data_IF_642205856714
#
_entry.id   IF_642205856714
#
_cell.length_a   1.000
_cell.length_b   1.000
_cell.length_c   1.000
_cell.angle_alpha   90.00
_cell.angle_beta   90.00
_cell.angle_gamma   90.00
#
_symmetry.space_group_name_H-M   'P 1'
#
loop_
_entity.id
_entity.type
_entity.pdbx_description
1 polymer ?
#
# COMPACT_ATOMS: atom_id res chain seq x y z
N UNK A 1 -22.87 -32.75 46.68
CA UNK A 1 -23.54 -32.77 44.88
C UNK A 1 -23.80 -31.46 44.07
N UNK A 2 -24.27 -30.16 44.98
CA UNK A 2 -24.92 -29.45 44.18
C UNK A 2 -24.33 -28.13 43.84
N UNK A 3 -23.35 -27.93 44.99
CA UNK A 3 -22.04 -26.87 45.08
C UNK A 3 -21.62 -26.93 43.92
N UNK A 4 -21.10 -28.03 43.47
CA UNK A 4 -19.96 -28.63 42.31
C UNK A 4 -20.19 -28.68 40.99
N UNK A 5 -21.73 -28.87 40.49
CA UNK A 5 -22.35 -28.67 39.43
C UNK A 5 -22.29 -26.80 39.01
N UNK A 6 -22.84 -26.01 40.04
CA UNK A 6 -23.16 -24.73 39.94
C UNK A 6 -21.50 -24.02 39.72
N UNK A 7 -20.61 -24.65 40.46
CA UNK A 7 -19.29 -24.23 40.48
C UNK A 7 -18.96 -24.33 38.74
N UNK A 8 -19.07 -25.27 37.98
CA UNK A 8 -18.98 -25.81 37.03
C UNK A 8 -19.38 -24.65 36.22
N UNK A 9 -20.47 -24.79 36.00
CA UNK A 9 -21.18 -23.88 35.17
C UNK A 9 -21.34 -22.26 35.18
N UNK A 10 -20.96 -22.11 36.39
CA UNK A 10 -20.02 -20.60 36.30
C UNK A 10 -19.24 -20.96 35.94
N UNK A 11 -18.11 -21.51 36.03
CA UNK A 11 -16.87 -21.20 35.68
C UNK A 11 -17.11 -21.37 33.89
N UNK A 12 -17.73 -22.68 33.24
CA UNK A 12 -17.87 -22.14 32.16
C UNK A 12 -18.97 -21.02 31.20
N UNK A 13 -19.49 -20.08 32.27
CA UNK A 13 -20.12 -18.72 31.88
C UNK A 13 -18.65 -18.01 31.82
N UNK A 14 -18.34 -18.25 32.89
CA UNK A 14 -17.28 -17.02 33.17
C UNK A 14 -16.03 -17.25 31.89
N UNK A 15 -15.56 -18.43 31.49
CA UNK A 15 -14.80 -18.72 30.01
C UNK A 15 -15.37 -18.38 28.92
N UNK A 16 -16.91 -18.52 28.53
CA UNK A 16 -17.58 -18.10 27.54
C UNK A 16 -17.73 -16.37 27.81
N UNK A 17 -17.68 -15.68 28.49
CA UNK A 17 -17.88 -14.24 28.44
C UNK A 17 -16.06 -13.51 28.11
N UNK A 18 -15.04 -14.47 28.98
CA UNK A 18 -13.75 -13.76 28.43
C UNK A 18 -13.45 -14.14 27.06
N UNK A 19 -13.70 -15.46 26.33
CA UNK A 19 -13.81 -15.96 25.09
C UNK A 19 -14.27 -14.72 24.40
N UNK A 20 -15.51 -14.07 24.67
CA UNK A 20 -16.44 -13.42 23.85
C UNK A 20 -15.57 -11.86 23.65
N UNK A 21 -15.70 -11.80 24.99
CA UNK A 21 -14.65 -10.24 25.01
C UNK A 21 -13.78 -10.15 24.46
N UNK A 22 -12.42 -11.58 24.61
CA UNK A 22 -11.27 -11.52 23.98
C UNK A 22 -11.67 -11.54 22.09
N UNK A 23 -12.46 -12.33 21.76
CA UNK A 23 -12.80 -12.50 20.36
C UNK A 23 -13.53 -11.22 19.78
N UNK A 24 -14.45 -10.23 20.73
CA UNK A 24 -14.61 -8.82 19.90
C UNK A 24 -13.12 -7.96 19.71
N UNK A 25 -12.59 -7.90 20.68
CA UNK A 25 -11.39 -6.93 20.80
C UNK A 25 -10.45 -7.19 19.74
N UNK A 26 -9.92 -8.88 19.44
CA UNK A 26 -9.66 -9.21 18.56
C UNK A 26 -9.82 -8.87 17.20
N UNK A 27 -11.69 -9.05 16.48
CA UNK A 27 -11.95 -8.49 15.42
C UNK A 27 -11.81 -6.93 15.57
N UNK A 28 -12.06 -6.30 16.59
CA UNK A 28 -12.24 -4.82 16.63
C UNK A 28 -10.91 -4.55 15.72
N UNK A 29 -9.67 -5.04 16.08
CA UNK A 29 -8.17 -4.19 15.94
C UNK A 29 -7.64 -4.97 14.29
N UNK A 30 -7.85 -6.17 14.41
CA UNK A 30 -7.98 -6.65 12.44
C UNK A 30 -8.90 -5.44 11.94
N UNK A 31 -10.09 -5.60 12.06
CA UNK A 31 -10.62 -4.56 11.20
C UNK A 31 -10.53 -3.36 10.66
N UNK A 32 -9.45 -2.59 12.00
CA UNK A 32 -8.72 -1.59 12.04
C UNK A 32 -6.94 -1.93 11.12
N UNK A 33 -6.56 -2.61 11.59
CA UNK A 33 -5.58 -3.19 11.26
C UNK A 33 -5.72 -3.48 8.89
N UNK A 34 -6.70 -3.97 8.94
CA UNK A 34 -7.06 -4.59 7.67
C UNK A 34 -7.58 -3.05 6.83
N UNK A 35 -8.23 -2.14 7.54
CA UNK A 35 -8.36 -0.74 6.96
C UNK A 35 -7.60 0.10 6.54
N UNK A 36 -6.39 -0.21 7.57
CA UNK A 36 -5.22 0.85 7.35
C UNK A 36 -4.43 0.15 6.07
N UNK A 37 -4.29 -1.07 6.16
CA UNK A 37 -3.21 -2.12 4.99
C UNK A 37 -3.75 -1.35 3.70
N UNK A 38 -5.25 -1.46 3.70
CA UNK A 38 -5.44 -0.97 2.65
C UNK A 38 -5.56 0.35 1.44
N UNK A 39 -5.90 1.24 2.79
CA UNK A 39 -5.35 2.54 2.79
C UNK A 39 -3.74 2.77 2.27
N UNK A 40 -2.84 1.73 2.87
CA UNK A 40 -1.18 1.87 2.54
C UNK A 40 -1.42 1.15 0.62
N UNK A 41 -1.89 0.05 0.68
CA UNK A 41 -1.78 -0.57 -0.44
C UNK A 41 -2.66 0.16 -1.90
N UNK A 42 -3.68 1.36 -1.99
CA UNK A 42 -4.24 1.84 -2.26
C UNK A 42 -3.40 3.20 -2.86
N UNK A 43 -2.30 3.79 -1.94
CA UNK A 43 -1.73 5.11 -1.96
C UNK A 43 -0.97 4.72 -3.27
N UNK A 44 -1.02 5.96 -3.75
CA UNK A 44 -0.20 6.07 -5.26
C UNK A 44 1.39 5.97 -4.53
N UNK A 45 2.10 5.19 -5.31
CA UNK A 45 3.28 5.14 -4.48
C UNK A 45 4.38 5.79 -6.36
N UNK A 46 5.53 6.25 -5.89
CA UNK A 46 6.41 6.59 -6.94
C UNK A 46 7.45 5.77 -7.12
N UNK A 47 7.53 5.19 -7.94
CA UNK A 47 8.50 4.58 -7.87
C UNK A 47 9.60 4.21 -8.90
N UNK A 48 10.96 4.72 -8.82
CA UNK A 48 11.87 4.87 -9.65
C UNK A 48 12.42 3.15 -10.26
N UNK A 49 12.41 3.26 -12.04
CA UNK A 49 12.47 2.97 -12.52
C UNK A 49 13.57 3.00 -13.57
N UNK A 50 14.86 3.45 -13.14
CA UNK A 50 15.70 3.68 -13.84
C UNK A 50 15.71 4.51 -15.36
N UNK A 51 16.90 4.21 -15.77
CA UNK A 51 16.90 5.06 -17.63
C UNK A 51 16.02 4.13 -17.83
N UNK A 52 15.22 5.36 -19.13
CA UNK A 52 14.21 4.50 -19.60
C UNK A 52 14.83 3.50 -20.68
N UNK A 53 13.68 2.43 -21.29
CA UNK A 53 13.83 1.46 -21.74
C UNK A 53 13.02 1.43 -23.20
N UNK A 54 12.79 1.60 -23.78
CA UNK A 54 11.60 1.45 -25.13
C UNK A 54 11.35 -0.26 -25.30
N UNK A 55 11.62 -0.94 -24.35
CA UNK A 55 11.34 -2.57 -24.26
C UNK A 55 10.39 -2.51 -23.55
N UNK A 56 10.49 -1.75 -22.27
CA UNK A 56 9.58 -1.84 -20.84
C UNK A 56 8.30 -1.45 -21.07
N UNK A 57 7.53 -1.58 -20.36
CA UNK A 57 5.58 -1.08 -20.21
C UNK A 57 5.95 -0.67 -18.77
N UNK A 58 5.88 0.62 -18.66
CA UNK A 58 5.83 1.75 -17.60
C UNK A 58 4.24 1.55 -17.18
N UNK A 59 3.97 1.79 -16.11
CA UNK A 59 2.41 2.30 -15.24
C UNK A 59 2.38 3.60 -14.93
N UNK A 60 1.50 4.04 -14.21
CA UNK A 60 1.10 5.24 -13.53
C UNK A 60 1.82 5.37 -12.31
N UNK A 61 2.43 6.05 -11.97
CA UNK A 61 3.81 6.42 -10.64
C UNK A 61 4.76 5.72 -11.11
N UNK A 62 5.43 5.08 -12.12
CA UNK A 62 6.52 5.08 -12.61
C UNK A 62 7.55 6.38 -12.61
N UNK A 63 9.02 6.67 -12.43
CA UNK A 63 9.92 7.57 -12.26
C UNK A 63 11.13 6.94 -13.62
N UNK A 64 11.49 7.72 -14.38
CA UNK A 64 12.99 7.49 -15.03
C UNK A 64 13.58 8.48 -15.22
N UNK A 65 14.52 8.51 -15.85
CA UNK A 65 15.53 8.72 -16.23
C UNK A 65 15.39 9.12 -17.97
N UNK A 66 15.52 9.70 -18.66
CA UNK A 66 15.77 9.92 -19.78
C UNK A 66 16.36 11.51 -20.50
N UNK A 67 17.32 11.92 -21.15
CA UNK A 67 17.99 12.97 -21.13
C UNK A 67 18.93 13.66 -20.02
N UNK A 68 19.20 12.85 -19.33
CA UNK A 68 19.37 13.79 -17.98
C UNK A 68 18.34 14.32 -17.05
N UNK A 69 17.34 14.10 -17.39
CA UNK A 69 15.81 14.58 -16.62
C UNK A 69 15.13 13.45 -16.01
N UNK A 70 13.88 13.79 -15.17
CA UNK A 70 13.79 12.78 -14.54
C UNK A 70 11.86 12.73 -15.05
N UNK A 71 11.55 12.06 -15.51
CA UNK A 71 10.08 12.23 -15.62
C UNK A 71 9.22 11.06 -15.02
N UNK A 72 7.98 11.48 -14.66
CA UNK A 72 6.79 10.95 -14.03
C UNK A 72 5.98 10.39 -15.46
N UNK A 73 5.46 9.02 -15.28
CA UNK A 73 4.39 8.48 -16.00
C UNK A 73 2.99 8.27 -15.36
N UNK A 74 2.44 9.09 -16.37
CA UNK A 74 0.44 9.50 -15.60
C UNK A 74 -0.03 8.34 -16.41
N UNK A 75 0.29 7.32 -17.26
CA UNK A 75 -0.38 5.93 -17.30
C UNK A 75 0.22 5.47 -18.75
N UNK A 76 -0.32 4.17 -18.30
CA UNK A 76 0.80 3.25 -19.04
C UNK A 76 1.29 3.54 -20.33
N UNK A 77 2.23 2.77 -20.36
CA UNK A 77 3.00 3.49 -21.96
C UNK A 77 4.51 3.28 -21.94
N UNK A 78 4.57 2.87 -23.51
CA UNK A 78 5.73 2.21 -23.81
C UNK A 78 6.78 3.48 -24.43
N UNK A 79 6.18 4.79 -24.78
CA UNK A 79 6.47 6.09 -25.49
C UNK A 79 7.66 6.53 -24.63
N UNK A 80 8.69 6.83 -25.71
CA UNK A 80 9.49 7.63 -24.96
C UNK A 80 9.11 9.21 -24.27
N UNK A 81 9.67 9.55 -22.97
CA UNK A 81 9.35 10.55 -22.39
C UNK A 81 9.56 11.92 -23.26
N UNK A 82 9.04 12.74 -23.26
CA UNK A 82 9.15 13.97 -24.24
C UNK A 82 8.27 13.87 -25.17
N UNK A 83 8.16 12.46 -25.31
CA UNK A 83 7.52 12.27 -27.18
C UNK A 83 5.59 12.37 -27.52
N UNK A 84 5.17 12.40 -25.51
CA UNK A 84 3.58 12.30 -25.46
C UNK A 84 3.25 12.68 -24.37
N UNK A 85 2.06 13.24 -24.60
CA UNK A 85 1.49 13.77 -22.91
C UNK A 85 1.68 12.24 -21.98
N UNK A 86 1.60 11.40 -21.98
CA UNK A 86 2.27 9.76 -21.03
C UNK A 86 3.05 10.64 -19.60
N UNK A 87 3.87 11.57 -20.12
CA UNK A 87 5.01 11.82 -19.13
C UNK A 87 4.81 13.28 -19.00
N UNK A 88 5.28 13.64 -17.32
CA UNK A 88 5.51 14.68 -16.89
C UNK A 88 6.81 14.91 -16.56
N UNK A 89 7.38 15.91 -17.02
CA UNK A 89 8.81 16.49 -16.57
C UNK A 89 8.94 16.57 -15.27
N UNK A 90 9.62 16.05 -14.58
CA UNK A 90 9.39 16.10 -12.98
C UNK A 90 10.69 16.81 -12.34
N UNK A 91 11.95 16.51 -13.27
CA UNK A 91 13.03 17.65 -12.76
C UNK A 91 13.84 17.65 -14.25
N UNK A 92 14.17 18.86 -14.66
CA UNK A 92 14.55 19.40 -15.69
C UNK A 92 16.32 19.26 -15.22
N UNK A 93 17.07 18.58 -16.39
CA UNK A 93 18.52 18.59 -16.42
C UNK A 93 18.95 20.23 -16.18
N UNK A 94 20.33 20.51 -15.69
CA UNK A 94 20.88 21.34 -15.19
C UNK A 94 21.31 22.09 -17.15
N UNK A 95 21.51 23.57 -16.96
CA UNK A 95 22.29 23.98 -17.89
C UNK A 95 24.14 23.71 -17.56
N UNK A 96 24.57 23.33 -18.31
CA UNK A 96 26.54 23.53 -18.55
C UNK A 96 26.80 24.79 -18.28
N UNK A 97 27.57 24.59 -17.17
CA UNK A 97 28.64 26.24 -17.12
C UNK A 97 29.09 25.99 -18.25
N UNK A 98 28.97 27.70 -18.89
CA UNK A 98 30.37 28.05 -19.74
C UNK A 98 31.75 28.87 -19.45
#
# INVERSE_FOLDING_TARGET
MAGEAWGKEFAAELVDSVKRYVAQEIASHDAGLEARIKALEERPALEYRGVWDGALLYSKGNVVTDGGSMWFCNRETKARPGSSGCWTLAVKKGADAK
#
